data_IF_305022499098
#
_entry.id   IF_305022499098
#
_cell.length_a   1.000
_cell.length_b   1.000
_cell.length_c   1.000
_cell.angle_alpha   90.00
_cell.angle_beta   90.00
_cell.angle_gamma   90.00
#
_symmetry.space_group_name_H-M   'P 1'
#
loop_
_entity.id
_entity.type
_entity.pdbx_description
1 polymer ?
#
# COMPACT_ATOMS: atom_id res chain seq x y z
N UNK A 1 -4.95 5.27 1.96
CA UNK A 1 -6.09 4.90 2.44
C UNK A 1 -6.02 3.35 2.76
N UNK A 2 -6.23 2.96 3.91
CA UNK A 2 -6.56 1.71 4.36
C UNK A 2 -7.46 1.13 3.43
N UNK A 3 -7.41 -0.45 3.75
CA UNK A 3 -7.95 -1.49 3.10
C UNK A 3 -9.83 -1.08 2.88
N UNK A 4 -9.80 -0.66 4.39
CA UNK A 4 -10.84 -0.97 5.18
C UNK A 4 -11.87 0.47 4.60
N UNK A 5 -11.41 1.71 3.86
CA UNK A 5 -11.54 2.96 3.67
C UNK A 5 -11.97 2.87 1.82
N UNK A 6 -11.43 1.33 1.17
CA UNK A 6 -11.45 1.37 0.12
C UNK A 6 -12.60 1.72 -1.21
N UNK A 7 -13.84 2.09 -0.54
CA UNK A 7 -14.71 2.41 -1.46
C UNK A 7 -14.51 4.05 -1.43
N UNK A 8 -13.98 4.58 -0.33
CA UNK A 8 -13.47 5.98 -0.45
C UNK A 8 -12.58 6.71 -1.03
N UNK A 9 -11.54 5.19 -1.39
CA UNK A 9 -10.45 5.46 -2.09
C UNK A 9 -10.67 5.43 -3.80
N UNK A 10 -11.40 4.34 -4.01
CA UNK A 10 -12.05 4.73 -5.49
C UNK A 10 -13.00 5.59 -5.41
N UNK A 11 -14.13 6.01 -5.23
CA UNK A 11 -14.55 7.53 -5.22
C UNK A 11 -13.50 8.38 -5.44
N UNK A 12 -12.50 8.59 -5.02
CA UNK A 12 -11.81 9.73 -4.90
C UNK A 12 -10.33 9.20 -6.18
N UNK A 13 -10.47 8.19 -6.67
CA UNK A 13 -9.79 8.12 -7.89
C UNK A 13 -8.07 7.60 -7.13
N UNK A 14 -8.08 6.86 -5.82
CA UNK A 14 -6.99 6.83 -5.49
C UNK A 14 -7.02 5.01 -5.12
N UNK A 15 -5.37 4.44 -4.50
CA UNK A 15 -5.40 3.08 -4.51
C UNK A 15 -5.57 3.02 -2.67
N UNK A 16 -5.93 1.86 -2.16
CA UNK A 16 -5.72 1.48 -0.38
C UNK A 16 -3.67 1.09 -0.83
N UNK A 17 -3.48 1.07 0.91
CA UNK A 17 -2.15 1.09 0.93
C UNK A 17 -2.00 -0.51 0.65
N UNK A 18 -2.66 -1.54 0.88
CA UNK A 18 -2.90 -2.77 0.62
C UNK A 18 -2.63 -3.15 -1.25
N UNK A 19 -3.41 -2.68 -1.92
CA UNK A 19 -3.48 -2.39 -3.37
C UNK A 19 -1.86 -1.85 -3.95
N UNK A 20 -1.40 -0.74 -3.54
CA UNK A 20 -0.58 -0.40 -3.90
C UNK A 20 0.85 -1.41 -3.47
N UNK A 21 1.01 -2.05 -2.01
CA UNK A 21 1.51 -3.14 -1.75
C UNK A 21 1.49 -4.65 -3.15
N UNK A 22 0.26 -4.43 -2.73
CA UNK A 22 -0.19 -5.66 -4.24
C UNK A 22 1.01 -5.62 -5.34
N UNK A 23 0.62 -4.18 -6.23
CA UNK A 23 1.25 -3.87 -7.11
C UNK A 23 2.59 -4.01 -7.58
N UNK A 24 3.23 -3.69 -6.47
CA UNK A 24 4.47 -3.50 -5.46
C UNK A 24 5.26 -5.22 -5.84
N UNK A 25 4.39 -6.15 -5.42
CA UNK A 25 4.80 -7.45 -5.51
C UNK A 25 4.36 -8.04 -6.50
N UNK A 26 3.64 -7.69 -7.23
CA UNK A 26 3.31 -8.29 -8.81
C UNK A 26 4.32 -8.05 -9.49
N UNK A 27 4.83 -6.63 -9.84
CA UNK A 27 6.16 -5.77 -10.58
C UNK A 27 7.10 -6.47 -10.29
N UNK A 28 6.92 -7.16 -9.01
CA UNK A 28 8.87 -7.48 -8.18
C UNK A 28 9.44 -6.12 -8.37
N UNK A 29 8.89 -4.94 -7.50
CA UNK A 29 10.11 -4.26 -7.86
C UNK A 29 11.11 -4.43 -6.54
N UNK A 30 12.08 -4.09 -6.46
CA UNK A 30 13.60 -3.86 -5.47
C UNK A 30 12.65 -3.18 -4.23
N UNK A 31 12.15 -2.41 -4.24
CA UNK A 31 11.93 -1.39 -3.05
C UNK A 31 10.25 -0.60 -3.20
N UNK A 32 9.28 -0.85 -2.21
CA UNK A 32 8.05 -0.02 -1.88
C UNK A 32 8.15 1.19 -1.10
N UNK A 33 7.72 3.01 -1.49
CA UNK A 33 7.79 3.58 -0.81
C UNK A 33 6.75 4.45 -0.82
N UNK A 34 5.55 4.30 0.10
CA UNK A 34 4.40 5.14 0.38
C UNK A 34 4.27 7.35 0.59
N UNK A 35 3.58 7.65 -0.64
CA UNK A 35 3.43 9.13 -0.38
C UNK A 35 2.10 9.43 -0.89
N UNK A 36 2.06 10.93 -0.81
CA UNK A 36 0.75 11.48 -0.89
C UNK A 36 -0.39 10.60 0.18
N UNK A 37 0.09 10.69 1.70
CA UNK A 37 -0.69 10.24 2.80
C UNK A 37 -2.26 11.80 2.90
N UNK A 38 -3.06 11.21 2.38
CA UNK A 38 -4.17 12.00 3.24
C UNK A 38 -4.20 12.79 4.67
N UNK A 39 -4.54 13.97 4.91
CA UNK A 39 -4.03 14.91 6.08
C UNK A 39 -4.93 13.98 6.70
N UNK A 40 -6.10 13.32 6.94
CA UNK A 40 -6.69 12.74 8.36
C UNK A 40 -5.95 11.11 8.60
N UNK A 41 -5.07 11.08 7.70
CA UNK A 41 -3.92 9.85 8.41
C UNK A 41 -2.75 10.13 8.95
N UNK A 42 -2.21 11.77 9.25
CA UNK A 42 -1.65 12.56 9.68
C UNK A 42 -1.46 11.81 11.25
N UNK A 43 -0.10 11.04 11.12
CA UNK A 43 0.33 10.08 12.57
C UNK A 43 -0.11 9.30 12.65
N UNK A 44 -0.70 8.53 11.60
CA UNK A 44 -1.07 7.27 11.61
C UNK A 44 -0.20 6.26 10.09
N UNK A 45 0.24 7.35 9.70
CA UNK A 45 0.76 6.63 8.70
C UNK A 45 1.60 5.54 8.49
N UNK A 46 2.37 4.99 9.78
CA UNK A 46 2.37 3.55 10.35
C UNK A 46 1.26 2.29 9.71
N UNK A 47 -0.23 2.53 9.98
CA UNK A 47 -0.90 1.39 10.12
C UNK A 47 -0.64 1.42 8.09
N UNK A 48 -0.97 2.25 7.35
CA UNK A 48 -0.55 2.49 5.81
C UNK A 48 0.55 1.74 5.30
N UNK A 49 2.03 2.26 5.88
CA UNK A 49 2.77 1.19 5.86
C UNK A 49 2.64 -0.25 6.02
N UNK A 50 2.47 -0.61 7.36
CA UNK A 50 1.85 -1.64 7.63
C UNK A 50 1.26 -2.61 6.92
N UNK A 51 0.34 -2.61 6.31
CA UNK A 51 -0.84 -3.22 5.58
C UNK A 51 -0.19 -2.81 4.01
N UNK A 52 0.27 -1.89 3.39
CA UNK A 52 1.17 -2.23 2.39
C UNK A 52 2.51 -3.28 2.31
N UNK A 53 2.95 -3.25 3.41
CA UNK A 53 4.24 -4.06 3.91
C UNK A 53 3.84 -5.42 4.09
N UNK A 54 2.73 -5.94 4.93
CA UNK A 54 2.20 -7.03 4.63
C UNK A 54 1.89 -8.00 3.46
N UNK A 55 1.38 -7.36 2.26
CA UNK A 55 1.57 -7.64 0.86
C UNK A 55 2.56 -7.94 0.37
N UNK A 56 3.09 -6.65 0.26
CA UNK A 56 4.22 -7.03 -0.37
C UNK A 56 5.71 -7.78 -0.33
N UNK A 57 5.79 -7.97 0.98
CA UNK A 57 6.80 -9.31 1.61
C UNK A 57 6.19 -10.71 1.22
N UNK A 58 5.22 -10.88 0.84
CA UNK A 58 4.66 -12.47 0.57
C UNK A 58 4.78 -13.00 -0.46
N UNK A 59 5.03 -12.09 -1.65
CA UNK A 59 5.39 -12.68 -3.29
C UNK A 59 6.86 -12.36 -3.26
N UNK A 60 7.85 -12.92 -2.51
CA UNK A 60 9.29 -13.44 -2.53
C UNK A 60 9.49 -14.31 -3.39
N UNK A 61 9.22 -14.39 -4.64
CA UNK A 61 9.74 -15.03 -5.53
C UNK A 61 10.40 -14.35 -6.17
N UNK A 62 11.70 -13.45 -5.90
CA UNK A 62 12.69 -12.38 -6.27
C UNK A 62 13.83 -13.59 -6.72
N UNK A 63 14.46 -13.04 -8.00
CA UNK A 63 15.69 -14.21 -8.12
C UNK A 63 16.58 -14.61 -7.21
N UNK A 64 17.50 -15.54 -7.37
CA UNK A 64 18.79 -15.62 -6.36
C UNK A 64 19.89 -15.52 -7.33
#
# INVERSE_FOLDING_TARGET
>A
FLESEKDVARRKYHLTAREAGLIAAQAAVKALRLFHFSPRHMGEAHRLIQEATAVFGKSSGGPK
#
